data_IF_974878312812
#
_entry.id   IF_974878312812
#
_cell.length_a   1.000
_cell.length_b   1.000
_cell.length_c   1.000
_cell.angle_alpha   90.00
_cell.angle_beta   90.00
_cell.angle_gamma   90.00
#
_symmetry.space_group_name_H-M   'P 1'
#
loop_
_entity.id
_entity.type
_entity.pdbx_description
1 polymer ?
#
# COMPACT_ATOMS: atom_id res chain seq x y z
N UNK A 1 -5.32 31.90 22.69
CA UNK A 1 -5.05 31.35 21.85
C UNK A 1 -6.62 31.27 21.56
N UNK A 2 -7.33 31.70 20.33
CA UNK A 2 -8.55 31.49 20.00
C UNK A 2 -9.27 30.18 19.05
N UNK A 3 -9.77 29.55 19.46
CA UNK A 3 -10.48 27.77 19.54
C UNK A 3 -11.34 28.91 18.46
N UNK A 4 -11.26 28.74 17.28
CA UNK A 4 -12.17 28.89 16.36
C UNK A 4 -13.35 28.26 16.30
N UNK A 5 -13.86 26.74 17.23
CA UNK A 5 -15.12 26.23 17.35
C UNK A 5 -15.82 26.43 18.64
N UNK A 6 -15.48 26.67 19.54
CA UNK A 6 -16.19 27.04 20.60
C UNK A 6 -16.26 28.79 20.94
N UNK A 7 -17.68 29.18 20.03
CA UNK A 7 -18.17 30.11 20.50
C UNK A 7 -19.55 30.08 21.49
N UNK A 8 -19.85 30.91 21.87
CA UNK A 8 -21.00 30.94 23.17
C UNK A 8 -22.12 30.79 22.63
N UNK A 9 -22.13 31.00 21.14
CA UNK A 9 -23.49 29.90 20.06
C UNK A 9 -23.35 28.68 19.82
N UNK A 10 -22.62 28.12 20.17
CA UNK A 10 -21.97 26.79 20.26
C UNK A 10 -22.82 25.84 21.74
N UNK A 11 -22.97 27.15 22.93
CA UNK A 11 -23.21 26.41 24.25
C UNK A 11 -24.92 25.36 23.99
N UNK A 12 -24.29 24.28 24.38
CA UNK A 12 -25.64 23.49 24.50
C UNK A 12 -26.05 22.91 23.03
N UNK A 13 -25.50 22.92 22.02
CA UNK A 13 -24.86 22.22 20.77
C UNK A 13 -24.23 21.05 21.13
N UNK A 14 -25.08 19.39 20.79
CA UNK A 14 -24.41 18.24 20.75
C UNK A 14 -23.48 18.78 19.68
N UNK A 15 -22.10 18.50 19.51
CA UNK A 15 -21.52 18.34 18.87
C UNK A 15 -21.67 17.28 17.65
N UNK A 16 -21.54 17.25 16.39
CA UNK A 16 -21.94 16.17 15.43
C UNK A 16 -20.96 15.23 15.75
N UNK A 17 -21.95 13.61 16.30
CA UNK A 17 -21.11 12.11 16.40
C UNK A 17 -19.70 12.14 15.14
N UNK A 18 -18.62 12.60 15.36
CA UNK A 18 -17.59 12.20 14.69
C UNK A 18 -17.92 10.59 14.08
N UNK A 19 -18.13 10.60 13.19
CA UNK A 19 -18.50 9.48 12.47
C UNK A 19 -16.66 8.72 12.24
N UNK A 20 -16.14 7.89 13.18
CA UNK A 20 -15.10 7.25 13.61
C UNK A 20 -14.78 6.32 12.18
N UNK A 21 -14.01 6.72 11.23
CA UNK A 21 -14.32 6.57 9.54
C UNK A 21 -14.30 4.69 9.97
N UNK A 22 -15.40 4.20 9.58
CA UNK A 22 -15.99 2.87 9.41
C UNK A 22 -14.88 1.80 9.25
N UNK A 23 -14.04 1.49 10.35
CA UNK A 23 -13.16 0.57 10.24
C UNK A 23 -12.85 -0.42 8.96
N UNK A 24 -11.89 0.04 8.18
CA UNK A 24 -11.51 -0.84 6.79
C UNK A 24 -11.72 -2.05 6.55
N UNK A 25 -12.99 -2.15 6.66
CA UNK A 25 -13.17 -4.19 6.74
C UNK A 25 -12.12 -4.56 5.56
N UNK A 26 -11.30 -5.49 6.34
CA UNK A 26 -10.06 -5.97 5.50
C UNK A 26 -11.07 -6.97 4.04
N UNK A 27 -10.84 -6.09 2.31
CA UNK A 27 -11.88 -6.60 1.75
C UNK A 27 -11.32 -8.17 0.99
N UNK A 28 -12.24 -8.81 1.11
CA UNK A 28 -11.94 -10.19 1.15
C UNK A 28 -12.36 -10.02 -0.75
N UNK A 29 -11.37 -10.82 -1.43
CA UNK A 29 -11.12 -10.77 -2.85
C UNK A 29 -9.93 -10.99 -3.42
N UNK A 30 -10.50 -11.34 -4.67
CA UNK A 30 -9.35 -11.37 -5.94
C UNK A 30 -7.62 -10.00 -5.89
N UNK A 31 -7.06 -10.96 -5.82
CA UNK A 31 -5.43 -9.79 -5.04
C UNK A 31 -5.32 -9.56 -6.74
N UNK A 32 -5.29 -7.71 -6.80
CA UNK A 32 -4.63 -7.01 -7.87
C UNK A 32 -3.46 -6.39 -7.41
N UNK A 33 -2.31 -6.53 -8.43
CA UNK A 33 -0.94 -6.10 -7.75
C UNK A 33 -0.91 -4.58 -8.92
N UNK A 34 -0.41 -4.03 -8.62
CA UNK A 34 -0.01 -2.46 -9.42
C UNK A 34 0.81 -1.47 -9.02
N UNK A 35 2.04 -0.83 -9.85
CA UNK A 35 3.38 -0.34 -9.48
C UNK A 35 2.62 0.82 -8.60
N UNK A 36 2.07 1.65 -8.86
CA UNK A 36 2.19 2.89 -7.88
C UNK A 36 0.87 3.11 -7.13
N UNK A 37 1.04 3.85 -6.10
CA UNK A 37 -0.38 3.91 -5.66
C UNK A 37 -1.86 4.80 -6.00
N UNK A 38 -1.39 5.85 -6.76
CA UNK A 38 -2.25 6.16 -7.72
C UNK A 38 -2.90 5.55 -8.41
N UNK A 39 -2.42 4.47 -9.05
CA UNK A 39 -2.92 3.36 -9.73
C UNK A 39 -3.90 2.59 -8.48
N UNK A 40 -3.57 2.51 -7.60
CA UNK A 40 -3.96 1.39 -6.97
C UNK A 40 -5.35 1.80 -6.56
N UNK A 41 -5.41 3.16 -5.97
CA UNK A 41 -6.33 3.99 -6.17
C UNK A 41 -7.87 3.94 -6.86
N UNK A 42 -7.10 4.46 -8.11
CA UNK A 42 -8.22 4.69 -9.57
C UNK A 42 -8.75 3.05 -9.53
N UNK A 43 -8.04 2.32 -9.79
CA UNK A 43 -8.52 0.35 -9.94
C UNK A 43 -8.98 0.16 -8.87
N UNK A 44 -8.68 0.06 -7.79
CA UNK A 44 -9.86 -0.37 -6.69
C UNK A 44 -10.78 0.59 -6.52
N UNK A 45 -11.13 1.52 -7.32
CA UNK A 45 -12.59 2.25 -7.60
C UNK A 45 -13.40 1.48 -8.25
N UNK A 46 -12.56 1.29 -9.36
CA UNK A 46 -13.44 0.83 -10.57
C UNK A 46 -13.74 -0.97 -10.40
N UNK A 47 -13.22 -1.65 -9.61
CA UNK A 47 -13.21 -3.13 -9.50
C UNK A 47 -14.02 -3.42 -8.81
N UNK A 48 -14.12 -2.71 -7.54
CA UNK A 48 -15.08 -2.24 -6.27
C UNK A 48 -14.39 -3.26 -5.27
N UNK A 49 -15.86 -3.53 -4.20
CA UNK A 49 -14.93 -4.36 -3.47
C UNK A 49 -14.73 -5.62 -3.05
N UNK A 50 -15.29 -7.09 -4.83
CA UNK A 50 -14.60 -8.12 -4.84
C UNK A 50 -13.10 -8.35 -5.44
N UNK A 51 -12.23 -7.05 -5.16
CA UNK A 51 -11.03 -7.00 -5.72
C UNK A 51 -10.51 -6.27 -4.51
N UNK A 52 -9.05 -6.65 -3.94
CA UNK A 52 -8.41 -5.97 -3.11
C UNK A 52 -6.97 -5.76 -3.77
N UNK A 53 -6.63 -4.54 -4.38
CA UNK A 53 -5.72 -3.47 -5.09
C UNK A 53 -4.33 -3.05 -3.96
N UNK A 54 -3.25 -3.72 -4.37
CA UNK A 54 -2.28 -3.29 -3.42
C UNK A 54 -1.13 -2.65 -4.63
N UNK A 55 -0.18 -1.54 -4.37
CA UNK A 55 0.81 -1.32 -4.92
C UNK A 55 2.19 -1.67 -4.09
N UNK A 56 3.18 -2.59 -5.47
CA UNK A 56 4.70 -2.97 -5.24
C UNK A 56 5.56 -1.74 -5.27
N UNK A 57 4.97 -0.34 -5.24
CA UNK A 57 5.59 0.50 -5.09
C UNK A 57 7.06 0.95 -6.06
N UNK A 58 6.67 0.76 -7.48
CA UNK A 58 8.24 0.27 -8.25
C UNK A 58 8.41 -1.29 -7.97
N UNK A 59 9.81 -1.60 -8.54
CA UNK A 59 10.69 -2.72 -8.43
C UNK A 59 10.66 -3.61 -6.85
N UNK A 60 10.36 -4.68 -7.15
CA UNK A 60 10.63 -5.41 -5.84
C UNK A 60 11.78 -6.30 -5.51
N UNK A 61 12.49 -6.28 -6.90
CA UNK A 61 13.45 -7.02 -6.97
C UNK A 61 14.82 -5.89 -7.76
N UNK A 62 16.21 -6.29 -6.98
CA UNK A 62 16.94 -5.18 -7.96
C UNK A 62 18.39 -6.64 -7.73
N UNK A 63 19.50 -6.29 -8.68
CA UNK A 63 20.66 -6.77 -8.62
C UNK A 63 21.59 -6.48 -7.10
N UNK A 64 22.30 -7.27 -6.87
CA UNK A 64 23.11 -6.70 -6.04
C UNK A 64 24.14 -5.65 -6.19
N UNK A 65 24.01 -4.05 -5.79
CA UNK A 65 24.86 -3.35 -6.22
C UNK A 65 26.79 -3.64 -5.86
N UNK A 66 26.87 -4.17 -4.78
CA UNK A 66 28.02 -4.48 -4.22
C UNK A 66 28.70 -5.88 -4.81
N UNK A 67 28.50 -6.05 -5.53
CA UNK A 67 28.74 -7.36 -6.36
C UNK A 67 28.42 -7.75 -8.02
N UNK A 68 29.56 -7.94 -8.64
CA UNK A 68 28.94 -8.77 -10.25
C UNK A 68 28.01 -9.18 -9.72
N UNK A 69 26.52 -8.98 -10.18
CA UNK A 69 25.84 -9.57 -10.02
C UNK A 69 25.03 -10.78 -11.14
N UNK A 70 25.78 -10.40 -11.72
CA UNK A 70 25.92 -10.82 -13.44
C UNK A 70 26.84 -12.49 -13.33
N UNK A 71 26.41 -13.69 -13.71
CA UNK A 71 27.13 -14.73 -13.97
C UNK A 71 27.70 -14.85 -15.33
N UNK A 72 28.75 -13.83 -16.05
CA UNK A 72 29.25 -14.06 -17.40
C UNK A 72 29.60 -15.33 -17.94
N UNK A 73 30.11 -16.47 -16.80
CA UNK A 73 30.28 -17.97 -17.09
C UNK A 73 29.22 -18.94 -17.72
N UNK A 74 28.13 -18.22 -16.67
CA UNK A 74 26.38 -19.19 -16.53
C UNK A 74 25.56 -18.26 -17.97
N UNK A 75 25.81 -17.89 -18.66
CA UNK A 75 24.85 -17.00 -19.96
C UNK A 75 24.28 -16.14 -18.72
N UNK A 76 25.22 -15.27 -18.34
CA UNK A 76 24.84 -14.20 -17.74
C UNK A 76 23.40 -14.48 -16.97
N UNK A 77 23.70 -15.40 -16.01
CA UNK A 77 22.59 -15.60 -15.06
C UNK A 77 22.69 -14.22 -14.08
N UNK A 78 21.57 -13.61 -13.74
CA UNK A 78 21.23 -12.36 -12.78
C UNK A 78 20.63 -12.91 -11.27
N UNK A 79 21.91 -12.33 -10.10
CA UNK A 79 21.60 -12.75 -8.98
C UNK A 79 20.83 -11.63 -8.59
N UNK A 80 19.69 -11.55 -8.36
CA UNK A 80 18.14 -10.82 -7.82
C UNK A 80 18.34 -10.96 -6.25
N UNK A 81 18.07 -9.64 -5.76
CA UNK A 81 17.96 -9.39 -4.55
C UNK A 81 16.35 -8.53 -4.27
N UNK A 82 15.82 -9.12 -3.24
CA UNK A 82 14.43 -8.12 -2.58
C UNK A 82 15.20 -6.75 -1.40
N UNK A 83 15.21 -5.83 -2.24
CA UNK A 83 15.67 -4.30 -1.33
C UNK A 83 15.44 -4.45 -0.23
N UNK A 84 16.07 -3.92 0.91
CA UNK A 84 15.55 -3.80 2.22
C UNK A 84 14.15 -3.22 2.64
N UNK A 85 13.89 -2.18 2.18
CA UNK A 85 13.24 -1.24 2.05
C UNK A 85 11.81 -1.95 1.15
N UNK A 86 11.66 -2.95 0.45
CA UNK A 86 10.54 -3.61 -0.08
C UNK A 86 10.01 -4.54 0.80
N UNK A 87 11.01 -5.43 1.47
CA UNK A 87 10.84 -6.66 2.59
C UNK A 87 9.11 -6.25 3.44
N UNK A 88 8.95 -5.57 3.44
CA UNK A 88 7.61 -5.38 4.03
C UNK A 88 6.62 -5.57 3.07
N UNK A 89 6.69 -4.66 2.06
CA UNK A 89 5.60 -4.92 0.98
C UNK A 89 5.59 -6.12 0.50
N UNK A 90 6.74 -6.88 0.22
CA UNK A 90 6.70 -8.06 -0.35
C UNK A 90 5.92 -9.48 0.31
N UNK A 91 5.98 -9.21 2.19
CA UNK A 91 5.85 -9.89 2.83
C UNK A 91 4.21 -9.62 3.12
N UNK A 92 3.31 -8.23 3.01
CA UNK A 92 2.11 -8.47 2.69
C UNK A 92 1.31 -9.02 1.65
N UNK A 93 1.93 -8.63 0.64
CA UNK A 93 1.49 -9.02 -0.54
C UNK A 93 1.91 -10.52 -0.96
N UNK A 94 3.12 -11.53 -0.32
CA UNK A 94 3.17 -13.08 0.05
C UNK A 94 1.60 -13.59 1.02
N UNK A 95 1.55 -12.35 2.07
CA UNK A 95 0.12 -12.61 2.93
C UNK A 95 -0.90 -12.91 2.73
N UNK A 96 -1.18 -11.85 1.46
CA UNK A 96 -2.89 -11.28 0.52
C UNK A 96 -2.78 -12.71 -0.58
N UNK A 97 -1.89 -13.02 -0.81
CA UNK A 97 -1.75 -14.26 -1.99
C UNK A 97 -1.93 -15.21 -1.43
N UNK A 98 -2.24 -15.87 -0.09
CA UNK A 98 -2.40 -16.99 0.61
C UNK A 98 -4.14 -17.05 1.08
#
# INVERSE_FOLDING_TARGET
MFRMGRTEAHEGMEPPKVSVRRNEKKRKGKLVIVESPAKARTIGRYLGKGYKVVASAGHVRDLLKSKLSVDVENNFEPRYRVPNEKRDIVKEIKTLAK
#
